data_IF_330215967829
#
_entry.id   IF_330215967829
#
_cell.length_a   1.000
_cell.length_b   1.000
_cell.length_c   1.000
_cell.angle_alpha   90.00
_cell.angle_beta   90.00
_cell.angle_gamma   90.00
#
_symmetry.space_group_name_H-M   'P 1'
#
loop_
_entity.id
_entity.type
_entity.pdbx_description
1 polymer ?
#
# COMPACT_ATOMS: atom_id res chain seq x y z
N UNK A 1 -6.00 -24.03 -14.72
CA UNK A 1 -6.27 -25.06 -13.04
C UNK A 1 -5.47 -23.96 -12.24
N UNK A 2 -5.91 -22.98 -11.42
CA UNK A 2 -5.42 -22.33 -10.66
C UNK A 2 -4.30 -22.84 -9.44
N UNK A 3 -3.49 -21.94 -9.00
CA UNK A 3 -2.28 -22.20 -8.35
C UNK A 3 -2.32 -21.26 -7.22
N UNK A 4 -1.60 -21.25 -6.12
CA UNK A 4 -1.18 -20.20 -5.49
C UNK A 4 -1.64 -18.87 -5.81
N UNK A 5 -0.71 -18.79 -6.62
CA UNK A 5 0.01 -17.24 -7.21
C UNK A 5 -1.35 -16.62 -8.18
N UNK A 6 -2.34 -17.62 -8.21
CA UNK A 6 -3.50 -17.00 -9.00
C UNK A 6 -4.27 -16.65 -8.04
N UNK A 7 -4.09 -16.14 -6.63
CA UNK A 7 -5.16 -16.38 -5.56
C UNK A 7 -5.10 -14.88 -5.03
N UNK A 8 -6.44 -13.56 -5.08
CA UNK A 8 -6.45 -12.33 -5.06
C UNK A 8 -6.12 -12.75 -3.30
N UNK A 9 -5.03 -11.41 -3.17
CA UNK A 9 -4.97 -11.22 -2.01
C UNK A 9 -4.83 -9.52 -1.59
N UNK A 10 -4.83 -9.51 -0.36
CA UNK A 10 -4.84 -7.95 0.00
C UNK A 10 -3.55 -7.83 0.38
N UNK A 11 -3.48 -6.52 0.93
CA UNK A 11 -2.24 -6.07 1.58
C UNK A 11 -2.41 -4.65 2.63
N UNK A 12 -2.17 -5.01 3.37
CA UNK A 12 -2.68 -3.98 4.70
C UNK A 12 -1.07 -3.41 5.10
N UNK A 13 -1.21 -2.14 4.91
CA UNK A 13 0.10 -0.96 4.92
C UNK A 13 -0.13 -0.28 6.33
N UNK A 14 0.43 -0.41 7.44
CA UNK A 14 -0.23 0.65 7.86
C UNK A 14 1.48 1.77 8.51
N UNK A 15 0.72 2.83 8.64
CA UNK A 15 1.84 3.96 8.21
C UNK A 15 1.59 5.15 9.33
N UNK A 16 2.49 5.33 10.18
CA UNK A 16 3.05 6.18 11.08
C UNK A 16 3.33 7.45 10.81
N UNK A 17 2.29 8.36 10.71
CA UNK A 17 2.67 9.82 10.21
C UNK A 17 3.08 10.00 11.52
N UNK A 18 4.67 11.46 10.69
CA UNK A 18 4.93 12.49 11.99
C UNK A 18 3.73 13.21 12.57
N UNK A 19 3.97 13.67 13.70
CA UNK A 19 2.94 14.77 14.14
C UNK A 19 2.24 15.48 13.22
N UNK A 20 0.93 15.41 13.03
CA UNK A 20 0.10 16.62 12.36
C UNK A 20 0.63 15.88 10.55
N UNK A 21 1.15 15.12 10.42
CA UNK A 21 1.40 14.82 9.05
C UNK A 21 0.09 13.80 8.30
N UNK A 22 -0.48 13.26 9.18
CA UNK A 22 -1.31 12.26 8.79
C UNK A 22 -2.03 12.63 7.37
N UNK A 23 -2.38 13.66 7.34
CA UNK A 23 -3.55 14.66 6.09
C UNK A 23 -2.20 14.92 5.10
N UNK A 24 -1.52 15.15 5.06
CA UNK A 24 -0.13 15.24 4.07
C UNK A 24 0.12 13.56 3.20
N UNK A 25 0.17 12.83 3.96
CA UNK A 25 0.65 11.81 4.19
C UNK A 25 -0.41 10.95 3.09
N UNK A 26 -1.90 11.21 3.69
CA UNK A 26 -2.86 10.69 2.98
C UNK A 26 -3.06 11.41 1.55
N UNK A 27 -2.56 12.24 1.30
CA UNK A 27 -2.56 13.37 0.12
C UNK A 27 -1.91 12.31 -1.20
N UNK A 28 -0.72 12.43 -0.26
CA UNK A 28 0.18 11.93 -0.98
C UNK A 28 0.69 10.34 -1.24
N UNK A 29 -0.26 9.54 -0.56
CA UNK A 29 -0.73 8.14 -1.32
C UNK A 29 -2.04 8.17 -2.15
N UNK A 30 -2.77 9.03 -1.95
CA UNK A 30 -3.88 9.18 -3.13
C UNK A 30 -3.02 9.76 -4.14
N UNK A 31 -1.66 10.32 -4.51
CA UNK A 31 -1.18 11.13 -5.70
C UNK A 31 -0.26 9.35 -6.10
N UNK A 32 0.30 8.74 -5.88
CA UNK A 32 1.05 8.17 -5.89
C UNK A 32 -0.03 7.11 -6.51
N UNK A 33 -1.13 6.20 -5.69
CA UNK A 33 -1.95 5.50 -6.12
C UNK A 33 -2.60 5.87 -7.87
N UNK A 34 -3.15 7.07 -8.11
CA UNK A 34 -3.48 7.90 -8.66
C UNK A 34 -2.63 7.59 -9.95
N UNK A 35 -1.23 7.88 -9.60
CA UNK A 35 -0.47 8.16 -10.74
C UNK A 35 0.78 6.72 -11.56
N UNK A 36 0.22 5.53 -10.29
CA UNK A 36 0.87 4.41 -10.60
C UNK A 36 0.14 3.42 -10.42
N UNK A 37 -0.84 3.00 -9.74
CA UNK A 37 -1.76 2.46 -9.74
C UNK A 37 -2.69 1.59 -11.09
N UNK A 38 -3.33 2.72 -12.25
CA UNK A 38 -3.54 2.48 -12.99
C UNK A 38 -3.08 1.65 -14.50
N UNK A 39 -1.88 1.82 -13.73
CA UNK A 39 -0.54 1.14 -15.03
C UNK A 39 -0.24 -0.29 -14.48
N UNK A 40 -0.58 -0.46 -12.93
CA UNK A 40 0.36 -1.78 -12.91
C UNK A 40 -0.77 -3.18 -12.76
N UNK A 41 -0.27 -4.00 -13.17
CA UNK A 41 -0.68 -4.88 -13.91
C UNK A 41 -0.86 -5.80 -12.64
N UNK A 42 -2.73 -6.20 -12.46
CA UNK A 42 -3.52 -6.91 -11.28
C UNK A 42 -3.45 -6.01 -10.27
N UNK A 43 -2.92 -4.89 -10.08
CA UNK A 43 -3.23 -3.60 -9.20
C UNK A 43 -5.28 -3.89 -9.50
N UNK A 44 -5.95 -4.00 -8.20
CA UNK A 44 -7.54 -3.82 -8.15
C UNK A 44 -8.36 -2.65 -7.50
N UNK A 45 -7.10 -2.28 -6.40
CA UNK A 45 -7.51 -0.55 -6.64
C UNK A 45 -6.99 -0.78 -4.39
N UNK A 46 -7.28 0.36 -4.05
CA UNK A 46 -6.75 0.80 -2.73
C UNK A 46 -7.61 1.53 -1.97
N UNK A 47 -7.86 1.28 -0.69
CA UNK A 47 -8.81 2.53 -0.24
C UNK A 47 -7.69 2.44 1.25
N UNK A 48 -8.02 4.06 2.24
CA UNK A 48 -6.84 4.36 2.52
C UNK A 48 -7.91 4.56 4.31
N UNK A 49 -7.92 4.23 5.09
CA UNK A 49 -8.67 4.46 7.01
C UNK A 49 -7.46 5.42 7.99
N UNK A 50 -8.40 5.79 8.52
CA UNK A 50 -7.83 6.62 9.64
C UNK A 50 -8.19 5.12 11.07
N UNK A 51 -7.36 5.48 11.78
CA UNK A 51 -7.12 4.71 12.98
C UNK A 51 -8.16 5.56 13.90
N UNK A 52 -8.97 5.08 14.57
CA UNK A 52 -10.12 5.97 15.57
C UNK A 52 -9.19 6.97 16.46
N UNK A 53 -8.40 5.72 17.51
CA UNK A 53 -7.70 5.94 18.23
C UNK A 53 -6.50 6.56 18.56
N UNK A 54 -6.00 6.76 17.03
CA UNK A 54 -4.36 7.05 16.80
C UNK A 54 -4.71 8.25 15.50
N UNK A 55 -4.65 9.66 16.14
CA UNK A 55 -4.84 10.56 15.18
C UNK A 55 -3.68 10.42 13.87
N UNK A 56 -2.03 9.72 14.27
CA UNK A 56 -1.28 9.58 13.35
C UNK A 56 -0.94 8.61 12.99
N UNK A 57 -2.37 7.31 12.63
CA UNK A 57 -1.37 5.91 12.08
C UNK A 57 -2.61 6.30 11.04
N UNK A 58 -2.31 6.00 9.56
CA UNK A 58 -3.31 5.78 8.45
C UNK A 58 -2.75 3.75 7.86
N UNK A 59 -3.81 3.26 7.82
CA UNK A 59 -3.98 2.08 7.11
C UNK A 59 -4.43 1.94 5.58
N UNK A 60 -3.41 1.55 4.60
CA UNK A 60 -4.23 1.21 3.51
C UNK A 60 -4.46 0.08 3.00
N UNK A 61 -5.52 -0.42 2.72
CA UNK A 61 -6.00 -1.86 1.83
C UNK A 61 -5.58 -1.96 0.69
N UNK A 62 -4.84 -2.71 0.08
CA UNK A 62 -4.58 -2.68 -1.66
C UNK A 62 -5.33 -3.91 -1.71
N UNK A 63 -5.87 -4.16 -2.77
CA UNK A 63 -6.74 -5.43 -3.14
C UNK A 63 -5.36 -5.74 -4.65
N UNK A 64 -4.88 -6.99 -4.72
CA UNK A 64 -4.12 -7.45 -6.31
C UNK A 64 -4.71 -8.65 -6.21
N UNK A 65 -4.61 -8.78 -7.72
CA UNK A 65 -4.68 -10.28 -8.56
C UNK A 65 -3.95 -11.24 -7.90
N UNK A 66 -2.93 -10.97 -7.50
CA UNK A 66 -1.96 -12.32 -6.55
C UNK A 66 -0.56 -11.62 -6.35
N UNK A 67 -0.06 -12.22 -5.02
CA UNK A 67 1.11 -11.99 -4.90
C UNK A 67 2.53 -12.22 -5.37
N UNK A 68 2.05 -12.82 -6.19
CA UNK A 68 3.49 -12.97 -7.48
C UNK A 68 3.31 -11.66 -8.50
N UNK A 69 2.22 -11.06 -8.84
CA UNK A 69 2.04 -9.29 -9.57
C UNK A 69 2.34 -8.45 -8.33
N UNK A 70 1.21 -8.58 -7.78
CA UNK A 70 2.09 -7.41 -6.71
C UNK A 70 3.68 -7.53 -6.29
N UNK A 71 4.48 -8.30 -5.73
CA UNK A 71 5.63 -8.59 -5.71
C UNK A 71 6.50 -7.87 -6.80
N UNK A 72 6.04 -8.52 -8.01
CA UNK A 72 6.75 -7.97 -9.48
C UNK A 72 6.75 -6.58 -9.89
N UNK A 73 5.26 -5.37 -8.82
CA UNK A 73 5.19 -4.24 -8.98
C UNK A 73 5.90 -3.65 -8.05
N UNK A 74 6.02 -4.23 -6.82
CA UNK A 74 6.83 -3.39 -5.88
C UNK A 74 8.45 -3.49 -6.28
N UNK A 75 9.09 -4.12 -7.03
CA UNK A 75 10.01 -4.18 -6.99
C UNK A 75 10.51 -3.04 -8.04
N UNK A 76 9.73 -3.23 -8.70
CA UNK A 76 9.88 -1.98 -10.13
C UNK A 76 9.40 -1.01 -8.99
N UNK A 77 8.52 -0.39 -8.49
CA UNK A 77 8.22 0.35 -7.64
C UNK A 77 9.58 1.14 -6.58
N UNK A 78 10.61 0.11 -6.06
CA UNK A 78 11.36 0.26 -5.35
C UNK A 78 12.35 0.69 -6.18
N UNK A 79 12.88 -0.25 -7.10
CA UNK A 79 13.66 0.83 -8.11
C UNK A 79 13.39 1.56 -8.73
N UNK A 80 11.91 2.16 -8.73
CA UNK A 80 11.81 3.78 -9.42
C UNK A 80 11.83 4.52 -8.28
N UNK A 81 12.15 4.50 -6.79
CA UNK A 81 12.12 5.25 -5.91
C UNK A 81 10.29 6.18 -5.57
N UNK A 82 9.29 5.47 -6.17
CA UNK A 82 8.23 5.53 -6.36
C UNK A 82 7.68 5.92 -4.53
N UNK A 83 8.50 5.46 -3.94
CA UNK A 83 7.98 5.61 -1.87
C UNK A 83 8.75 6.50 -1.33
N UNK A 84 9.69 6.87 -2.12
CA UNK A 84 10.74 7.32 -1.28
C UNK A 84 10.05 8.59 -0.63
N UNK A 85 9.81 9.63 -1.27
CA UNK A 85 8.65 11.09 -0.93
C UNK A 85 7.98 10.93 0.76
N UNK A 86 7.56 9.37 0.63
CA UNK A 86 6.63 9.05 1.94
C UNK A 86 7.88 9.20 3.13
N UNK A 87 9.08 8.48 3.07
CA UNK A 87 9.78 8.99 4.07
C UNK A 87 10.07 10.54 4.64
N UNK A 88 9.63 11.52 4.30
CA UNK A 88 9.58 12.59 5.01
C UNK A 88 8.83 12.86 5.97
N UNK A 89 7.49 11.93 5.69
CA UNK A 89 6.04 12.16 6.88
C UNK A 89 6.20 11.13 7.46
N UNK A 90 7.20 10.16 7.39
CA UNK A 90 6.58 8.96 8.74
C UNK A 90 7.51 9.19 9.62
N UNK A 91 6.78 8.99 10.70
CA UNK A 91 7.38 8.78 11.99
C UNK A 91 8.73 7.37 12.12
N UNK A 92 8.43 6.18 11.68
CA UNK A 92 8.68 5.06 11.35
C UNK A 92 8.70 4.73 9.97
N UNK A 93 9.70 3.67 9.82
CA UNK A 93 9.26 2.98 8.65
C UNK A 93 8.15 2.14 8.37
N UNK A 94 6.90 2.23 7.35
CA UNK A 94 6.15 1.43 7.09
C UNK A 94 6.01 -0.10 7.30
N UNK A 95 4.58 -0.58 7.78
CA UNK A 95 4.87 -2.05 7.81
C UNK A 95 3.24 -2.49 6.62
N UNK A 96 4.01 -3.48 5.76
CA UNK A 96 2.98 -4.25 4.95
C UNK A 96 3.05 -5.22 5.20
N UNK A 97 1.47 -5.92 5.36
CA UNK A 97 1.14 -7.34 5.89
C UNK A 97 0.81 -8.00 4.57
N UNK A 98 0.63 -8.94 4.30
CA UNK A 98 0.05 -9.65 2.76
C UNK A 98 -0.84 -10.57 3.34
N UNK A 99 -2.01 -10.69 3.15
CA UNK A 99 -2.63 -11.76 3.61
C UNK A 99 -3.52 -12.22 2.65
N UNK A 100 -4.55 -13.51 2.65
CA UNK A 100 -5.04 -14.34 1.48
C UNK A 100 -6.12 -14.86 2.73
N UNK A 101 -7.72 -14.55 1.90
CA UNK A 101 -8.58 -15.58 2.62
C UNK A 101 -8.41 -16.62 2.71
N UNK A 102 -8.58 -17.57 3.97
CA UNK A 102 -7.80 -18.70 4.28
C UNK A 102 -9.47 -19.95 3.52
N UNK A 103 -8.35 -20.89 2.73
CA UNK A 103 -9.77 -21.60 2.99
C UNK A 103 -10.77 -22.27 3.32
#
# INVERSE_FOLDING_TARGET
MSTENDVAIKVIVELQAKSGKRAELKNLLESVAAKYGPGQPGFLGSLRYEVLDNPNILVEIADWASAEVRATAMQQAMADGVYAPLEDLLAAPFRATVIRQLP
#
